data_IF_294863023250
#
_entry.id   IF_294863023250
#
_cell.length_a   1.000
_cell.length_b   1.000
_cell.length_c   1.000
_cell.angle_alpha   90.00
_cell.angle_beta   90.00
_cell.angle_gamma   90.00
#
_symmetry.space_group_name_H-M   'P 1'
#
loop_
_entity.id
_entity.type
_entity.pdbx_description
1 polymer ?
#
# COMPACT_ATOMS: atom_id res chain seq x y z
N UNK A 1 -5.70 1.72 0.41
CA UNK A 1 -5.88 1.04 1.96
C UNK A 1 -5.04 0.37 2.41
N UNK A 2 -5.05 -0.87 2.14
CA UNK A 2 -3.90 -1.64 2.66
C UNK A 2 -2.17 -1.41 2.94
N UNK A 3 -1.86 -0.88 1.64
CA UNK A 3 -0.46 0.38 2.23
C UNK A 3 -0.96 1.23 3.30
N UNK A 4 -1.37 1.74 2.88
CA UNK A 4 -2.20 3.36 4.16
C UNK A 4 -1.97 2.77 5.55
N UNK A 5 -2.47 1.34 5.58
CA UNK A 5 -2.60 1.08 7.62
C UNK A 5 -1.70 0.52 7.69
N UNK A 6 -0.73 0.15 6.94
CA UNK A 6 0.68 -0.77 7.38
C UNK A 6 1.48 0.08 7.49
N UNK A 7 2.12 1.23 6.99
CA UNK A 7 2.68 2.18 7.30
C UNK A 7 2.33 2.70 9.17
N UNK A 8 0.84 3.32 9.08
CA UNK A 8 0.34 3.16 10.60
C UNK A 8 0.45 2.45 11.72
N UNK A 9 0.40 1.26 11.12
CA UNK A 9 0.76 0.24 12.22
C UNK A 9 2.44 0.03 12.77
N UNK A 10 3.20 0.34 11.46
CA UNK A 10 4.79 0.54 11.44
C UNK A 10 5.29 1.19 12.27
N UNK A 11 4.86 2.59 12.43
CA UNK A 11 4.81 4.13 13.23
C UNK A 11 4.32 3.85 14.73
N UNK A 12 3.31 2.87 14.75
CA UNK A 12 2.36 2.88 16.35
C UNK A 12 2.60 1.92 16.75
N UNK A 13 2.81 0.99 16.59
CA UNK A 13 2.65 -0.41 16.95
C UNK A 13 4.00 -0.95 17.69
N UNK A 14 3.97 -1.14 19.05
CA UNK A 14 5.75 -1.58 19.90
C UNK A 14 5.94 -2.76 19.02
N UNK A 15 5.31 -3.81 18.52
CA UNK A 15 5.96 -4.76 17.90
C UNK A 15 4.77 -4.63 16.28
N UNK A 16 4.99 -4.32 15.80
CA UNK A 16 4.26 -4.12 14.58
C UNK A 16 3.93 -5.85 13.42
N UNK A 17 3.06 -6.12 13.18
CA UNK A 17 2.49 -7.57 12.67
C UNK A 17 1.41 -7.40 11.67
N UNK A 18 2.49 -7.25 10.93
CA UNK A 18 1.66 -7.11 9.06
C UNK A 18 0.75 -8.52 8.76
N UNK A 19 -0.37 -8.29 8.11
CA UNK A 19 -1.12 -9.94 7.84
C UNK A 19 -1.10 -9.56 5.95
N UNK A 20 -0.83 -9.73 5.32
CA UNK A 20 -1.69 -10.62 3.75
C UNK A 20 -2.63 -10.63 3.59
N UNK A 21 -3.08 -10.95 2.11
CA UNK A 21 -4.47 -11.44 2.16
C UNK A 21 -4.40 -11.70 0.50
N UNK A 22 -5.31 -12.55 0.44
CA UNK A 22 -5.71 -12.89 -0.72
C UNK A 22 -6.14 -11.36 -1.88
N UNK A 23 -5.44 -11.15 -2.70
CA UNK A 23 -5.53 -10.17 -3.41
C UNK A 23 -6.84 -10.59 -4.63
N UNK A 24 -6.12 -11.61 -4.95
CA UNK A 24 -6.89 -12.32 -6.34
C UNK A 24 -8.66 -12.45 -5.53
N UNK A 25 -8.82 -13.07 -4.40
CA UNK A 25 -10.30 -13.49 -3.84
C UNK A 25 -10.66 -11.90 -3.90
N UNK A 26 -10.33 -10.79 -3.23
CA UNK A 26 -10.58 -9.57 -3.16
C UNK A 26 -10.90 -8.94 -4.51
N UNK A 27 -9.92 -9.04 -5.44
CA UNK A 27 -10.73 -8.09 -6.72
C UNK A 27 -12.07 -8.81 -7.74
N UNK A 28 -11.81 -10.45 -7.31
CA UNK A 28 -12.76 -10.81 -7.76
C UNK A 28 -14.26 -11.03 -7.54
N UNK A 29 -14.09 -11.22 -5.99
CA UNK A 29 -15.67 -10.93 -5.12
C UNK A 29 -16.09 -9.65 -4.61
N UNK A 30 -15.25 -8.31 -4.73
CA UNK A 30 -15.58 -7.74 -4.16
C UNK A 30 -16.32 -5.73 -5.34
N UNK A 31 -15.49 -6.26 -6.56
CA UNK A 31 -15.10 -5.26 -7.21
C UNK A 31 -15.62 -5.22 -8.76
N UNK A 32 -15.83 -6.02 -9.61
CA UNK A 32 -16.47 -6.84 -10.61
C UNK A 32 -16.86 -5.53 -11.90
N UNK A 33 -18.35 -4.99 -10.58
CA UNK A 33 -19.14 -4.34 -11.51
C UNK A 33 -19.46 -2.84 -10.90
N UNK A 34 -18.81 -2.13 -10.23
CA UNK A 34 -19.05 -1.15 -9.39
C UNK A 34 -18.36 0.02 -10.14
N UNK A 35 -19.12 1.14 -9.64
CA UNK A 35 -18.10 2.82 -10.15
C UNK A 35 -16.93 2.69 -9.89
N UNK A 36 -16.28 2.99 -10.76
CA UNK A 36 -14.50 3.35 -10.44
C UNK A 36 -14.18 4.62 -9.76
N UNK A 37 -15.07 5.55 -9.89
CA UNK A 37 -14.59 6.92 -8.90
C UNK A 37 -14.46 7.01 -7.59
N UNK A 38 -15.31 6.40 -6.59
CA UNK A 38 -15.22 6.42 -5.24
C UNK A 38 -13.88 5.31 -5.12
N UNK A 39 -13.21 4.43 -5.93
CA UNK A 39 -12.09 3.67 -5.56
C UNK A 39 -11.04 4.72 -6.11
N UNK A 40 -10.66 5.68 -7.19
CA UNK A 40 -9.97 6.70 -7.09
C UNK A 40 -9.62 7.60 -6.12
N UNK A 41 -10.78 8.36 -5.59
CA UNK A 41 -10.56 9.25 -4.95
C UNK A 41 -10.10 8.70 -3.34
N UNK A 42 -10.50 7.07 -2.93
CA UNK A 42 -10.20 6.48 -1.90
C UNK A 42 -8.81 6.52 -2.04
N UNK A 43 -8.13 5.97 -3.04
CA UNK A 43 -6.37 5.81 -3.72
C UNK A 43 -5.91 7.05 -3.49
N UNK A 44 -6.64 8.39 -4.36
CA UNK A 44 -5.85 9.73 -3.67
C UNK A 44 -5.78 10.02 -2.22
N UNK A 45 -6.51 9.84 -1.68
CA UNK A 45 -6.74 10.35 -0.32
C UNK A 45 -5.83 9.11 0.50
N UNK A 46 -5.65 8.06 0.29
CA UNK A 46 -5.16 7.28 0.95
C UNK A 46 -3.62 7.93 0.51
N UNK A 47 -2.95 8.37 -0.30
CA UNK A 47 -1.12 8.84 -0.38
C UNK A 47 -1.38 9.91 0.33
N UNK A 48 -2.35 10.88 -0.06
CA UNK A 48 -2.17 12.21 0.39
C UNK A 48 -2.17 11.97 2.03
N UNK A 49 -2.71 11.25 2.53
CA UNK A 49 -2.54 10.94 4.15
C UNK A 49 -1.20 10.20 4.54
N UNK A 50 -0.92 9.13 3.80
CA UNK A 50 0.41 8.77 4.13
C UNK A 50 1.46 9.99 3.83
N UNK A 51 1.69 10.78 2.57
CA UNK A 51 3.01 11.39 2.67
C UNK A 51 3.05 12.77 3.50
N UNK A 52 1.52 13.04 4.10
CA UNK A 52 1.70 13.95 5.44
C UNK A 52 2.56 13.23 6.63
N UNK A 53 2.49 11.98 7.01
CA UNK A 53 2.83 11.35 7.47
C UNK A 53 4.89 11.21 7.18
N UNK A 54 5.37 10.47 6.17
CA UNK A 54 6.33 10.79 5.45
C UNK A 54 6.87 12.23 5.95
N UNK A 55 6.39 12.79 5.57
CA UNK A 55 6.85 14.71 5.85
C UNK A 55 7.37 14.74 7.38
N UNK A 56 6.96 13.93 8.54
CA UNK A 56 6.73 14.27 9.42
C UNK A 56 7.97 13.17 10.58
N UNK A 57 8.54 12.15 9.26
CA UNK A 57 9.01 11.06 9.86
C UNK A 57 10.80 11.33 9.87
N UNK A 58 10.97 10.76 11.08
CA UNK A 58 12.74 11.39 11.38
C UNK A 58 13.16 10.03 10.85
N UNK A 59 14.61 10.28 10.89
CA UNK A 59 15.28 9.00 10.71
C UNK A 59 15.33 7.85 11.41
N UNK A 60 14.81 7.90 12.38
CA UNK A 60 14.82 6.45 13.32
C UNK A 60 13.59 5.89 13.15
N UNK A 61 12.50 6.94 12.76
CA UNK A 61 11.15 6.17 12.03
C UNK A 61 11.55 5.07 10.32
N UNK A 62 12.09 5.61 10.00
CA UNK A 62 12.96 5.03 8.92
C UNK A 62 13.68 3.55 9.74
N UNK A 63 14.28 3.57 10.35
CA UNK A 63 14.39 2.46 11.23
C UNK A 63 13.62 1.51 11.71
N UNK A 64 11.87 2.02 11.95
CA UNK A 64 11.25 0.82 12.25
C UNK A 64 11.19 -0.44 11.43
N UNK A 65 11.38 -1.49 11.92
CA UNK A 65 10.57 -2.64 11.46
C UNK A 65 9.93 -3.36 12.45
N UNK A 66 8.98 -4.47 11.93
CA UNK A 66 7.81 -4.93 11.82
C UNK A 66 8.07 -6.31 11.32
N UNK A 67 6.98 -7.18 11.23
CA UNK A 67 6.69 -8.87 10.60
C UNK A 67 5.71 -8.66 9.83
N UNK A 68 5.88 -9.04 8.66
CA UNK A 68 4.78 -9.43 7.61
C UNK A 68 5.07 -11.24 7.57
N UNK A 69 3.38 -11.48 7.53
CA UNK A 69 3.20 -13.14 8.08
C UNK A 69 3.68 -13.87 6.84
N UNK A 70 3.82 -13.23 5.64
CA UNK A 70 4.29 -13.83 4.46
C UNK A 70 5.62 -13.97 4.08
N UNK A 71 5.97 -12.48 4.43
CA UNK A 71 7.50 -12.41 4.22
C UNK A 71 8.84 -12.14 5.01
N UNK A 72 8.75 -12.28 6.58
CA UNK A 72 9.37 -11.97 7.14
C UNK A 72 9.82 -10.75 7.83
N UNK A 73 10.64 -10.07 7.80
CA UNK A 73 10.92 -8.42 8.35
C UNK A 73 10.77 -7.63 7.70
N UNK A 74 9.87 -6.81 7.92
CA UNK A 74 9.29 -6.20 6.91
C UNK A 74 9.36 -4.24 7.30
N UNK A 75 10.29 -3.58 6.91
CA UNK A 75 10.18 -2.18 7.69
C UNK A 75 9.56 -0.91 6.82
N UNK A 76 9.85 0.54 7.33
CA UNK A 76 9.21 1.73 6.61
C UNK A 76 9.82 1.65 5.27
N UNK A 77 10.86 1.44 5.67
CA UNK A 77 12.05 1.40 4.07
C UNK A 77 11.29 0.61 3.19
N UNK A 78 11.37 -0.85 3.85
CA UNK A 78 10.63 -1.62 2.36
C UNK A 78 9.28 -1.36 2.20
N UNK A 79 8.77 -0.43 3.20
CA UNK A 79 6.95 0.10 2.53
C UNK A 79 7.70 0.92 1.76
N UNK A 80 8.15 2.10 1.81
CA UNK A 80 8.16 2.82 0.73
C UNK A 80 8.93 2.18 -0.77
N UNK A 81 9.69 1.57 -0.60
CA UNK A 81 10.23 0.82 -1.88
C UNK A 81 9.17 0.18 -2.50
N UNK A 82 8.37 -0.66 -2.28
CA UNK A 82 7.01 -1.80 -2.59
C UNK A 82 6.26 -0.32 -2.96
N UNK A 83 5.67 0.64 -2.28
CA UNK A 83 4.68 1.29 -2.57
C UNK A 83 5.19 2.42 -3.46
N UNK A 84 6.25 3.12 -3.44
CA UNK A 84 6.37 4.07 -4.88
C UNK A 84 6.32 3.62 -5.58
N UNK A 85 6.45 2.28 -6.30
CA UNK A 85 6.64 1.61 -7.34
C UNK A 85 5.06 1.20 -7.97
N UNK A 86 4.26 0.19 -6.64
CA UNK A 86 3.48 -0.37 -6.92
C UNK A 86 1.97 0.38 -7.62
N UNK A 87 1.98 1.73 -8.06
CA UNK A 87 0.80 2.47 -9.01
C UNK A 87 1.17 2.45 -9.83
N UNK A 88 2.12 2.76 -10.04
CA UNK A 88 3.03 2.75 -11.50
C UNK A 88 2.86 1.48 -12.36
N UNK A 89 3.24 0.32 -11.74
CA UNK A 89 3.53 -0.96 -11.75
C UNK A 89 1.68 -1.42 -12.65
N UNK A 90 0.56 -1.24 -11.77
CA UNK A 90 -0.84 -0.84 -11.93
C UNK A 90 -1.00 -0.33 -12.92
N UNK A 91 -0.62 0.93 -13.35
CA UNK A 91 -0.90 1.66 -14.48
C UNK A 91 -0.44 1.09 -15.50
N UNK A 92 0.69 0.64 -15.74
CA UNK A 92 1.24 -0.29 -17.00
C UNK A 92 0.44 -1.34 -17.10
N UNK A 93 -0.26 -2.34 -16.10
CA UNK A 93 -0.88 -3.41 -16.50
C UNK A 93 -2.20 -2.62 -16.97
N UNK A 94 -2.89 -1.30 -16.56
CA UNK A 94 -3.78 -1.17 -17.21
C UNK A 94 -3.80 -0.99 -18.78
N UNK A 95 -2.64 0.12 -19.26
CA UNK A 95 -2.00 0.01 -20.33
C UNK A 95 -2.44 -0.88 -21.18
N UNK A 96 -1.83 -2.22 -20.84
CA UNK A 96 -1.49 -3.41 -21.42
C UNK A 96 -2.76 -4.03 -22.22
N UNK A 97 -3.71 -3.90 -20.67
CA UNK A 97 -4.85 -4.46 -20.91
C UNK A 97 -5.88 -3.78 -21.91
N UNK A 98 -5.33 -2.43 -22.11
CA UNK A 98 -6.52 -1.55 -23.40
C UNK A 98 -5.88 -1.66 -24.33
N UNK A 99 -4.21 -2.51 -25.00
CA UNK A 99 -3.76 -2.55 -25.96
C UNK A 99 -2.95 -0.96 -26.42
N UNK A 100 -2.52 -0.10 -25.51
CA UNK A 100 -1.61 0.46 -25.25
C UNK A 100 -0.35 0.68 -24.88
N UNK A 101 0.30 -0.65 -24.75
CA UNK A 101 2.05 -1.06 -24.76
C UNK A 101 2.79 -0.23 -26.06
#
# INVERSE_FOLDING_TARGET
>A
MMSAIRIRRLLVEAEPMLYGYDEKAFAERLTSDRPVQPSLEAMRWARETCSQLLDRMTEDDWRIAGTHAESGRYGTEDWLKIYAAHAHDHAGQIRRARGQA
#
